data_IF_010167895501
#
_entry.id   IF_010167895501
#
_cell.length_a   1.000
_cell.length_b   1.000
_cell.length_c   1.000
_cell.angle_alpha   90.00
_cell.angle_beta   90.00
_cell.angle_gamma   90.00
#
_symmetry.space_group_name_H-M   'P 1'
#
loop_
_entity.id
_entity.type
_entity.pdbx_description
1 polymer ?
#
# COMPACT_ATOMS: atom_id res chain seq x y z
N UNK A 1 -16.09 -13.85 41.91
CA UNK A 1 -14.78 -14.65 41.79
C UNK A 1 -14.68 -14.45 40.33
N UNK A 2 -13.62 -14.16 39.58
CA UNK A 2 -13.61 -14.58 38.25
C UNK A 2 -13.39 -15.91 37.95
N UNK A 3 -13.84 -16.10 36.60
CA UNK A 3 -14.14 -17.52 35.85
C UNK A 3 -12.64 -18.46 35.49
N UNK A 4 -12.03 -17.02 35.31
CA UNK A 4 -10.69 -17.46 35.65
C UNK A 4 -9.81 -18.25 36.42
N UNK A 5 -10.37 -17.74 38.01
CA UNK A 5 -9.73 -18.03 38.87
C UNK A 5 -9.91 -19.27 39.35
N UNK A 6 -11.67 -19.66 38.84
CA UNK A 6 -11.83 -21.18 38.75
C UNK A 6 -11.31 -21.92 37.71
N UNK A 7 -10.93 -21.98 36.66
CA UNK A 7 -10.07 -22.73 35.98
C UNK A 7 -8.63 -23.11 36.62
N UNK A 8 -7.85 -22.26 37.42
CA UNK A 8 -6.56 -22.15 37.45
C UNK A 8 -6.56 -22.92 38.95
N UNK A 9 -7.45 -22.81 39.73
CA UNK A 9 -7.39 -23.40 41.02
C UNK A 9 -7.37 -24.91 41.28
N UNK A 10 -7.59 -26.00 40.20
CA UNK A 10 -7.34 -27.17 40.11
C UNK A 10 -6.34 -28.06 39.02
N UNK A 11 -6.02 -28.88 39.33
CA UNK A 11 -4.67 -29.07 38.57
C UNK A 11 -5.06 -29.68 37.38
N UNK A 12 -6.47 -30.12 37.10
CA UNK A 12 -6.60 -31.17 36.24
C UNK A 12 -7.62 -30.11 35.24
N UNK A 13 -8.09 -29.40 36.31
CA UNK A 13 -8.80 -28.04 35.61
C UNK A 13 -8.00 -27.05 34.52
N UNK A 14 -6.76 -26.69 35.22
CA UNK A 14 -5.52 -25.86 34.46
C UNK A 14 -4.80 -26.80 33.80
N UNK A 15 -4.41 -28.05 33.32
CA UNK A 15 -4.40 -29.06 32.14
C UNK A 15 -5.23 -29.00 31.53
N UNK A 16 -6.65 -29.33 31.56
CA UNK A 16 -7.34 -28.55 30.18
C UNK A 16 -7.74 -27.22 29.91
N UNK A 17 -7.66 -26.76 30.31
CA UNK A 17 -7.24 -24.86 30.02
C UNK A 17 -6.14 -24.46 29.25
N UNK A 18 -4.57 -25.20 29.35
CA UNK A 18 -4.01 -25.40 28.95
C UNK A 18 -3.42 -25.34 27.34
N UNK A 19 -4.34 -27.15 27.49
CA UNK A 19 -4.62 -27.85 26.01
C UNK A 19 -5.54 -26.99 25.24
N UNK A 20 -6.14 -26.69 25.97
CA UNK A 20 -7.04 -25.90 24.89
C UNK A 20 -6.48 -24.68 24.15
N UNK A 21 -5.61 -23.90 25.25
CA UNK A 21 -4.92 -22.84 24.29
C UNK A 21 -4.15 -23.31 23.57
N UNK A 22 -3.24 -24.19 24.01
CA UNK A 22 -2.15 -25.01 23.43
C UNK A 22 -2.47 -25.47 21.79
N UNK A 23 -4.17 -25.39 21.50
CA UNK A 23 -4.42 -26.32 20.56
C UNK A 23 -5.33 -25.09 19.74
N UNK A 24 -5.89 -24.20 20.42
CA UNK A 24 -6.97 -23.29 19.67
C UNK A 24 -5.67 -22.08 19.59
N UNK A 25 -4.87 -21.50 20.02
CA UNK A 25 -4.49 -20.58 19.81
C UNK A 25 -3.25 -20.77 18.59
N UNK A 26 -2.64 -21.86 18.48
CA UNK A 26 -2.39 -21.82 16.76
C UNK A 26 -3.00 -22.38 15.81
N UNK A 27 -4.50 -22.15 15.74
CA UNK A 27 -5.21 -22.13 14.96
C UNK A 27 -5.82 -20.99 14.38
N UNK A 28 -5.82 -20.14 15.78
CA UNK A 28 -6.27 -18.45 15.62
C UNK A 28 -5.20 -17.55 14.88
N UNK A 29 -3.79 -18.17 15.24
CA UNK A 29 -2.43 -17.62 14.39
C UNK A 29 -2.49 -18.06 12.95
N UNK A 30 -2.91 -19.40 12.63
CA UNK A 30 -3.10 -20.20 11.50
C UNK A 30 -3.85 -19.35 10.24
N UNK A 31 -5.16 -18.89 10.88
CA UNK A 31 -5.70 -18.17 9.98
C UNK A 31 -5.67 -16.99 9.87
N UNK A 32 -5.42 -16.24 10.85
CA UNK A 32 -5.32 -14.83 11.17
C UNK A 32 -3.80 -15.15 9.55
N UNK A 33 -3.02 -15.59 9.66
CA UNK A 33 -1.76 -15.71 8.55
C UNK A 33 -2.55 -15.83 7.24
N UNK A 34 -3.42 -16.88 7.06
CA UNK A 34 -4.02 -17.01 6.13
C UNK A 34 -4.96 -16.35 5.32
N UNK A 35 -5.50 -15.58 5.94
CA UNK A 35 -6.29 -14.18 5.80
C UNK A 35 -5.60 -13.25 4.98
N UNK A 36 -4.30 -12.67 6.04
CA UNK A 36 -3.38 -11.66 5.48
C UNK A 36 -2.91 -12.36 3.70
N UNK A 37 -2.29 -13.48 3.86
CA UNK A 37 -1.73 -13.75 3.02
C UNK A 37 -2.64 -13.92 1.33
N UNK A 38 -3.86 -14.16 1.84
CA UNK A 38 -5.16 -13.98 0.84
C UNK A 38 -5.18 -12.90 0.35
N UNK A 39 -5.51 -11.91 1.51
CA UNK A 39 -5.51 -10.36 1.42
C UNK A 39 -4.42 -9.66 0.45
N UNK A 40 -2.99 -9.88 0.59
CA UNK A 40 -2.00 -9.67 -0.24
C UNK A 40 -1.86 -10.11 -1.37
N UNK A 41 -2.08 -11.46 -1.44
CA UNK A 41 -2.23 -12.04 -2.78
C UNK A 41 -3.65 -11.35 -3.64
N UNK A 42 -4.68 -11.14 -3.31
CA UNK A 42 -5.69 -10.46 -3.54
C UNK A 42 -5.57 -8.96 -4.23
N UNK A 43 -4.71 -8.00 -3.45
CA UNK A 43 -4.54 -6.81 -3.61
C UNK A 43 -3.17 -6.78 -4.80
N UNK A 44 -2.22 -7.25 -4.60
CA UNK A 44 -1.39 -7.93 -5.64
C UNK A 44 -1.92 -8.34 -7.38
N UNK A 45 -3.21 -9.32 -6.88
CA UNK A 45 -3.55 -9.83 -8.64
C UNK A 45 -4.21 -9.18 -9.54
N UNK A 46 -5.07 -7.74 -8.56
CA UNK A 46 -6.24 -7.08 -8.89
C UNK A 46 -7.28 -7.80 -9.14
N UNK A 47 -8.58 -7.32 -9.49
CA UNK A 47 -9.80 -7.51 -9.82
C UNK A 47 -10.06 -7.24 -11.42
N UNK A 48 -10.32 -8.38 -12.76
CA UNK A 48 -10.99 -8.02 -13.91
C UNK A 48 -11.68 -6.89 -13.76
N UNK A 49 -11.17 -5.57 -14.62
CA UNK A 49 -12.99 -4.63 -14.79
C UNK A 49 -13.27 -4.65 -16.54
N UNK A 50 -14.33 -3.13 -16.48
CA UNK A 50 -15.13 -3.50 -17.52
C UNK A 50 -14.28 -2.88 -18.70
N UNK A 51 -13.24 -2.04 -18.85
CA UNK A 51 -12.50 -1.59 -20.04
C UNK A 51 -11.61 -2.61 -20.60
N UNK A 52 -11.72 -4.33 -19.81
CA UNK A 52 -10.55 -5.62 -20.12
C UNK A 52 -9.42 -5.50 -19.49
N UNK A 53 -8.99 -4.65 -18.62
CA UNK A 53 -7.45 -4.82 -17.88
C UNK A 53 -8.43 -5.38 -16.34
N UNK A 54 -7.41 -4.40 -15.46
CA UNK A 54 -7.64 -4.81 -13.69
C UNK A 54 -7.22 -3.84 -13.11
N UNK A 55 -8.25 -3.65 -11.93
CA UNK A 55 -8.11 -2.64 -10.91
C UNK A 55 -7.65 -3.30 -9.80
N UNK A 56 -7.01 -1.82 -9.61
CA UNK A 56 -5.65 -2.40 -8.43
C UNK A 56 -5.87 -1.36 -6.92
N UNK A 57 -6.20 -2.08 -5.58
CA UNK A 57 -6.31 -0.97 -4.95
C UNK A 57 -5.93 -1.66 -3.02
N UNK A 58 -5.17 -0.90 -2.83
CA UNK A 58 -4.69 -1.03 -1.17
C UNK A 58 -4.83 0.51 -0.91
N UNK A 59 -4.93 -0.10 0.42
CA UNK A 59 -5.17 0.73 1.56
C UNK A 59 -4.79 0.53 2.93
N UNK A 60 -4.44 1.33 4.35
CA UNK A 60 -4.45 0.87 5.50
C UNK A 60 -3.21 0.07 5.80
N UNK A 61 -2.20 0.08 4.87
CA UNK A 61 -0.85 -0.47 5.47
C UNK A 61 0.12 0.92 5.20
N UNK A 62 1.48 0.53 5.25
CA UNK A 62 2.48 0.89 4.92
C UNK A 62 3.58 0.18 4.17
N UNK A 63 4.10 0.34 2.54
CA UNK A 63 4.70 -0.40 1.83
C UNK A 63 5.69 0.22 1.22
N UNK A 64 6.78 -0.27 1.27
CA UNK A 64 7.88 0.26 0.80
C UNK A 64 8.23 0.56 -0.74
N UNK A 65 7.25 -0.59 -1.20
CA UNK A 65 7.72 -0.88 -2.63
C UNK A 65 6.22 -0.39 -3.18
N UNK A 66 6.10 -0.14 -4.70
CA UNK A 66 4.64 0.18 -5.36
C UNK A 66 4.70 -1.34 -6.12
N UNK A 67 3.03 -1.42 -6.15
CA UNK A 67 2.48 -3.23 -6.93
C UNK A 67 3.76 -3.12 -8.34
N UNK A 68 4.44 -4.39 -8.55
CA UNK A 68 5.26 -4.90 -9.70
C UNK A 68 4.94 -4.19 -11.21
N UNK A 69 3.27 -4.99 -11.11
CA UNK A 69 2.38 -4.55 -12.27
C UNK A 69 2.49 -2.62 -12.48
N UNK A 70 2.57 -2.28 -11.80
CA UNK A 70 2.54 -0.49 -11.97
C UNK A 70 4.35 -0.25 -12.59
N UNK A 71 4.77 -0.75 -11.51
CA UNK A 71 6.31 -0.26 -11.74
C UNK A 71 6.90 -0.56 -13.06
N UNK A 72 6.58 -2.00 -13.96
CA UNK A 72 6.55 -2.10 -15.65
C UNK A 72 5.89 -0.90 -16.64
N UNK A 73 5.05 -0.31 -15.72
CA UNK A 73 4.39 1.29 -16.81
C UNK A 73 4.97 1.98 -16.23
N UNK A 74 5.37 2.64 -15.22
CA UNK A 74 5.40 3.84 -15.04
C UNK A 74 6.93 3.85 -13.93
N UNK A 75 8.02 4.62 -14.12
CA UNK A 75 8.87 4.79 -12.85
C UNK A 75 8.71 4.87 -11.66
N UNK A 76 8.72 4.53 -10.77
CA UNK A 76 8.79 4.79 -9.22
C UNK A 76 9.62 5.24 -8.74
N UNK A 77 9.55 6.36 -7.91
CA UNK A 77 10.40 6.88 -6.54
C UNK A 77 11.32 6.17 -5.98
N UNK A 78 12.69 5.58 -5.96
CA UNK A 78 12.84 4.40 -5.04
C UNK A 78 12.87 5.17 -3.65
N UNK A 79 13.20 5.86 -3.10
CA UNK A 79 13.12 6.28 -1.46
C UNK A 79 11.69 6.83 -0.93
N UNK A 80 10.87 6.09 -0.86
CA UNK A 80 9.27 6.37 -0.46
C UNK A 80 8.73 5.16 0.20
N UNK A 81 7.15 5.46 0.90
CA UNK A 81 6.60 4.57 0.90
C UNK A 81 5.33 4.97 0.56
N UNK A 82 4.36 3.80 0.59
CA UNK A 82 3.24 3.67 -0.06
C UNK A 82 2.23 3.63 0.68
N UNK A 83 1.25 4.09 0.70
CA UNK A 83 0.39 4.26 1.92
C UNK A 83 -1.27 3.54 1.50
N UNK A 84 -1.34 3.97 -0.02
CA UNK A 84 -2.77 3.82 -0.81
C UNK A 84 -2.59 4.27 -2.19
N UNK A 85 -2.88 2.87 -3.04
CA UNK A 85 -3.06 3.28 -4.15
C UNK A 85 -4.52 2.34 -4.56
N UNK A 86 -4.81 3.54 -5.97
CA UNK A 86 -5.74 2.85 -6.47
C UNK A 86 -5.54 3.19 -8.01
N UNK A 87 -5.65 2.31 -8.98
CA UNK A 87 -4.99 2.00 -10.36
C UNK A 87 -6.03 1.25 -10.75
N UNK A 88 -5.87 1.71 -12.12
CA UNK A 88 -6.74 0.56 -13.27
C UNK A 88 -6.09 0.35 -14.41
N UNK A 89 -5.58 -0.61 -15.22
CA UNK A 89 -5.01 -0.85 -16.22
C UNK A 89 -6.50 -1.33 -17.42
N UNK A 90 -5.81 -0.67 -18.64
CA UNK A 90 -7.26 -1.23 -19.99
C UNK A 90 -6.23 -1.92 -20.72
N UNK A 91 -7.01 -3.16 -21.52
CA UNK A 91 -6.35 -3.89 -22.71
C UNK A 91 -5.42 -3.78 -23.45
N UNK A 92 -4.39 -2.35 -23.21
CA UNK A 92 -3.51 -2.08 -23.87
C UNK A 92 -2.39 -1.94 -22.94
N UNK A 93 -2.34 -2.01 -21.58
CA UNK A 93 -1.67 -1.43 -20.05
C UNK A 93 -1.93 0.29 -19.76
N UNK A 94 -3.02 0.52 -20.17
CA UNK A 94 -2.65 1.91 -19.94
C UNK A 94 -2.74 2.09 -18.40
N UNK A 95 -1.70 2.76 -17.44
CA UNK A 95 -2.51 2.77 -16.30
C UNK A 95 -3.30 4.36 -15.95
N UNK A 96 -4.48 4.03 -15.20
CA UNK A 96 -4.98 5.19 -14.90
C UNK A 96 -5.66 5.03 -13.29
N UNK A 97 -5.08 6.53 -12.57
CA UNK A 97 -5.03 6.38 -11.41
C UNK A 97 -4.01 7.14 -10.44
N UNK A 98 -3.85 7.31 -9.11
CA UNK A 98 -3.13 7.56 -8.08
C UNK A 98 -2.69 6.81 -7.01
N UNK A 99 -1.68 6.97 -6.52
CA UNK A 99 -1.09 6.45 -5.32
C UNK A 99 0.05 7.69 -4.71
N UNK A 100 -0.64 7.43 -3.11
CA UNK A 100 0.48 8.33 -2.12
C UNK A 100 1.76 7.76 -1.82
N UNK A 101 2.72 9.02 -2.25
CA UNK A 101 3.63 8.42 -1.75
C UNK A 101 4.46 9.50 -0.67
N UNK A 102 5.11 8.26 0.36
CA UNK A 102 5.44 9.44 1.57
C UNK A 102 7.30 9.39 1.31
N UNK A 103 8.21 10.54 1.64
CA UNK A 103 9.47 10.44 2.02
C UNK A 103 9.73 11.52 2.74
N UNK A 104 10.70 11.31 3.28
CA UNK A 104 11.92 12.71 4.18
C UNK A 104 12.25 13.29 2.38
N UNK A 105 12.56 12.92 1.77
CA UNK A 105 12.94 13.59 0.81
C UNK A 105 12.05 14.98 0.23
N UNK A 106 12.78 16.10 -0.04
CA UNK A 106 11.90 16.98 -0.70
C UNK A 106 11.17 16.72 -2.16
N UNK A 107 10.20 17.49 -2.13
CA UNK A 107 9.00 17.47 -3.50
C UNK A 107 10.18 17.73 -4.83
N UNK A 108 10.74 18.70 -4.98
CA UNK A 108 12.21 18.88 -6.14
C UNK A 108 12.77 17.57 -6.19
N UNK A 109 13.34 17.01 -4.98
CA UNK A 109 13.96 16.18 -5.41
C UNK A 109 13.26 14.38 -6.18
N UNK A 110 12.01 14.62 -5.67
CA UNK A 110 11.20 13.96 -6.07
C UNK A 110 10.90 14.25 -7.66
N UNK A 111 10.87 15.82 -7.71
CA UNK A 111 10.40 16.31 -9.24
C UNK A 111 11.60 15.63 -10.54
N UNK A 112 12.64 16.14 -9.39
CA UNK A 112 14.22 15.94 -10.12
C UNK A 112 14.46 14.52 -11.07
N UNK A 113 13.49 13.42 -9.90
CA UNK A 113 13.82 11.88 -10.62
C UNK A 113 12.55 11.63 -11.95
N UNK A 114 11.78 12.74 -11.81
CA UNK A 114 10.98 12.08 -12.75
C UNK A 114 10.90 13.10 -13.98
N UNK A 115 12.15 14.17 -13.85
CA UNK A 115 12.46 15.23 -14.81
C UNK A 115 13.27 14.54 -16.02
N UNK A 116 14.26 13.46 -15.23
CA UNK A 116 15.04 12.49 -15.72
C UNK A 116 14.84 11.58 -16.81
N UNK A 117 13.39 10.78 -16.64
CA UNK A 117 12.82 9.73 -17.35
C UNK A 117 11.85 9.93 -18.19
N UNK A 118 11.76 11.64 -18.42
CA UNK A 118 10.07 12.34 -19.12
C UNK A 118 10.42 13.54 -19.97
N UNK A 119 9.63 13.99 -20.75
CA UNK A 119 9.26 15.18 -21.42
C UNK A 119 8.58 16.16 -20.44
N UNK A 120 9.47 17.04 -20.02
CA UNK A 120 8.24 18.67 -18.56
C UNK A 120 7.24 18.96 -19.61
N UNK A 121 6.19 18.71 -19.03
CA UNK A 121 4.79 19.68 -19.41
C UNK A 121 4.72 20.27 -18.82
N UNK A 122 4.79 20.71 -17.42
CA UNK A 122 4.38 21.49 -16.83
C UNK A 122 5.19 21.20 -15.37
N UNK A 123 6.06 22.70 -15.04
CA UNK A 123 6.92 22.88 -13.80
C UNK A 123 6.14 23.78 -13.02
N UNK A 124 5.26 23.60 -12.30
CA UNK A 124 4.53 24.36 -10.78
C UNK A 124 5.32 24.05 -9.40
N UNK A 125 5.26 24.53 -8.70
CA UNK A 125 5.72 24.88 -6.88
C UNK A 125 5.81 23.65 -6.28
N UNK A 126 4.12 23.49 -6.36
CA UNK A 126 3.02 22.45 -5.76
C UNK A 126 2.72 21.22 -6.40
N UNK A 127 2.89 21.72 -7.98
CA UNK A 127 2.74 20.68 -9.27
C UNK A 127 3.42 20.13 -10.30
N UNK A 128 3.66 19.22 -10.63
CA UNK A 128 4.72 19.10 -11.81
C UNK A 128 4.01 18.15 -12.73
N UNK A 129 3.89 18.21 -13.84
CA UNK A 129 3.98 17.00 -14.82
C UNK A 129 4.69 16.54 -15.83
N UNK A 130 4.83 15.91 -16.10
CA UNK A 130 5.44 15.22 -17.23
C UNK A 130 5.11 13.76 -18.13
N UNK A 131 5.35 14.06 -19.00
CA UNK A 131 5.45 12.63 -20.17
C UNK A 131 6.21 11.47 -19.91
N UNK A 132 6.06 10.52 -19.88
CA UNK A 132 6.97 9.58 -19.54
C UNK A 132 6.48 8.00 -20.93
N UNK A 133 7.33 7.84 -22.01
CA UNK A 133 6.66 6.86 -22.69
C UNK A 133 5.32 7.03 -22.93
N UNK A 134 4.62 8.28 -23.19
CA UNK A 134 3.28 8.34 -23.77
C UNK A 134 2.14 8.16 -22.61
N UNK A 135 2.43 8.44 -21.60
CA UNK A 135 2.10 8.13 -20.51
C UNK A 135 2.20 9.83 -19.24
N UNK A 136 1.08 10.64 -19.12
CA UNK A 136 0.48 11.84 -18.49
C UNK A 136 0.86 11.16 -16.74
N UNK A 137 2.01 11.53 -16.69
CA UNK A 137 2.59 11.48 -14.49
C UNK A 137 2.26 13.18 -14.46
N UNK A 138 1.64 12.92 -13.24
CA UNK A 138 1.40 14.66 -12.34
C UNK A 138 1.66 14.11 -11.11
N UNK A 139 2.37 14.73 -10.27
CA UNK A 139 3.22 14.89 -9.13
C UNK A 139 2.30 16.39 -8.19
N UNK A 140 1.79 15.84 -7.23
CA UNK A 140 0.93 17.02 -6.68
C UNK A 140 1.34 16.67 -5.16
N UNK A 141 2.30 18.07 -4.33
CA UNK A 141 2.28 18.07 -2.70
C UNK A 141 1.21 18.31 -2.02
N UNK A 142 0.88 17.42 -1.09
CA UNK A 142 0.09 17.34 -0.53
C UNK A 142 0.66 17.71 1.39
N UNK A 143 -0.61 18.10 1.54
CA UNK A 143 -0.18 18.47 3.30
C UNK A 143 -0.66 17.07 3.84
N UNK A 144 0.45 16.65 4.66
CA UNK A 144 0.26 15.58 5.80
C UNK A 144 -0.49 16.05 6.94
N UNK A 145 -1.42 15.11 7.13
CA UNK A 145 -2.58 14.99 8.18
C UNK A 145 -2.52 13.90 9.38
N UNK A 146 -2.51 14.82 10.44
CA UNK A 146 -2.44 13.97 11.80
C UNK A 146 -3.40 12.17 11.63
N UNK A 147 -3.85 12.25 11.08
CA UNK A 147 -4.14 10.82 10.93
C UNK A 147 -3.56 9.87 9.76
N UNK A 148 -2.57 10.61 8.93
CA UNK A 148 -1.67 9.77 8.23
C UNK A 148 -1.20 9.05 8.57
N UNK A 149 -0.51 7.79 7.71
CA UNK A 149 -0.18 6.50 8.64
C UNK A 149 1.67 6.70 8.50
N UNK A 150 2.02 7.64 8.24
CA UNK A 150 3.39 8.23 8.18
C UNK A 150 3.33 9.76 8.64
N UNK A 151 4.05 10.28 9.38
CA UNK A 151 4.38 11.33 9.68
C UNK A 151 5.57 11.82 9.80
N UNK A 152 5.50 13.21 10.10
CA UNK A 152 7.37 13.58 9.38
C UNK A 152 7.60 13.58 8.15
N UNK A 153 6.94 13.06 7.00
CA UNK A 153 7.39 12.92 5.78
C UNK A 153 6.34 13.81 5.11
N UNK A 154 7.12 14.04 3.51
CA UNK A 154 6.69 14.95 2.68
C UNK A 154 5.48 14.24 2.14
N UNK A 155 4.13 14.05 2.15
CA UNK A 155 3.18 13.55 1.18
C UNK A 155 2.92 14.07 -0.41
N UNK A 156 2.92 13.39 -1.35
CA UNK A 156 3.47 13.62 -2.94
C UNK A 156 2.25 12.71 -3.21
N UNK A 157 1.19 12.90 -3.99
CA UNK A 157 0.04 12.32 -4.69
C UNK A 157 1.13 12.08 -6.27
N UNK A 158 0.51 10.73 -6.69
CA UNK A 158 1.49 10.63 -7.89
C UNK A 158 0.45 10.33 -8.87
N UNK A 159 -0.36 10.73 -10.11
CA UNK A 159 -1.84 10.39 -10.32
C UNK A 159 -1.24 9.94 -12.22
N UNK A 160 -1.39 9.32 -12.99
CA UNK A 160 -1.38 8.93 -14.06
C UNK A 160 -2.45 8.43 -14.87
#
# INVERSE_FOLDING_TARGET
MSEINFLLRDKNRRKFFFKCILIGLPILIGLALLINYMEDSSAAKGTPNDKGGMDYYFRDAVIETAPDVLCKLIPMYPNGKITYYNFSTDQTDNPAGDLFLFTADSFEKVKAFYQEKGKIVDDGTDTFVCDIGGKKITLSKFTTKEDDPVQGENKINISF
#
